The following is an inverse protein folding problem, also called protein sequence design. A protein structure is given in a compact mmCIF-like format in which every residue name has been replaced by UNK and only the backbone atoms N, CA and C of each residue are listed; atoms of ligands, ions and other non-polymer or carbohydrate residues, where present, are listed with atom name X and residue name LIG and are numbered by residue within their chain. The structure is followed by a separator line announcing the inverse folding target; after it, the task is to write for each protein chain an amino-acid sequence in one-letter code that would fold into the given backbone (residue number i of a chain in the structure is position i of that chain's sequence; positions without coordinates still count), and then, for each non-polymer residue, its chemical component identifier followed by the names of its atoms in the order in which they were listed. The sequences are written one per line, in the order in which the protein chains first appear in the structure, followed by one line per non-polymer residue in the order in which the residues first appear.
data_IF_755542340970
#
_entry.id   IF_755542340970
#
_cell.length_a   1.000
_cell.length_b   1.000
_cell.length_c   1.000
_cell.angle_alpha   90.00
_cell.angle_beta   90.00
_cell.angle_gamma   90.00
#
_symmetry.space_group_name_H-M   'P 1'
#
loop_
_entity.id
_entity.type
_entity.pdbx_description
1 polymer ?
#
# COMPACT_ATOMS: atom_id res chain seq x y z
N UNK A 1 -3.60 -74.50 -23.29
CA UNK A 1 -2.73 -74.17 -21.79
C UNK A 1 -2.21 -73.04 -22.08
N UNK A 2 -1.93 -72.49 -20.83
CA UNK A 2 -1.62 -71.33 -20.34
C UNK A 2 -1.61 -69.67 -21.07
N UNK A 3 -2.99 -68.93 -20.14
CA UNK A 3 -2.95 -67.97 -19.96
C UNK A 3 -1.77 -66.69 -19.05
N UNK A 4 -1.90 -65.73 -19.78
CA UNK A 4 -1.03 -64.78 -19.52
C UNK A 4 -1.41 -63.01 -19.35
N UNK A 5 -1.76 -63.49 -17.70
CA UNK A 5 -2.71 -61.99 -17.63
C UNK A 5 -1.26 -61.05 -16.98
N UNK A 6 -0.83 -59.86 -17.51
CA UNK A 6 -0.46 -58.56 -17.53
C UNK A 6 -1.07 -57.56 -16.26
N UNK A 7 -0.53 -58.15 -15.18
CA UNK A 7 -1.66 -57.31 -14.14
C UNK A 7 -0.61 -55.95 -14.13
N UNK A 8 -1.87 -55.13 -14.30
CA UNK A 8 -1.69 -53.65 -13.69
C UNK A 8 -1.04 -53.57 -11.97
N UNK A 9 0.31 -52.81 -12.64
CA UNK A 9 0.11 -52.07 -10.88
C UNK A 9 0.07 -51.00 -10.72
N UNK A 10 -0.76 -51.19 -9.97
CA UNK A 10 -1.48 -49.49 -9.32
C UNK A 10 -0.23 -49.24 -9.06
N UNK A 11 0.43 -47.69 -9.35
CA UNK A 11 1.43 -46.87 -8.79
C UNK A 11 1.21 -46.36 -7.66
N UNK A 12 1.43 -46.42 -6.04
CA UNK A 12 0.98 -45.50 -5.30
C UNK A 12 1.77 -44.34 -4.99
N UNK A 13 1.25 -43.22 -5.35
CA UNK A 13 1.59 -41.43 -4.62
C UNK A 13 2.46 -41.76 -3.92
N UNK A 14 4.00 -40.97 -4.06
CA UNK A 14 4.78 -41.17 -3.05
C UNK A 14 4.40 -40.32 -1.68
N UNK A 15 4.75 -40.40 -0.50
CA UNK A 15 4.81 -39.93 0.71
C UNK A 15 5.10 -38.54 0.46
N UNK A 16 4.91 -37.33 0.40
CA UNK A 16 6.04 -36.24 0.50
C UNK A 16 5.75 -35.05 -0.01
N UNK A 17 4.48 -34.82 -0.52
CA UNK A 17 3.79 -33.45 -1.75
C UNK A 17 3.47 -33.00 0.08
N UNK A 18 3.70 -31.95 0.57
CA UNK A 18 3.47 -30.90 1.70
C UNK A 18 2.96 -30.25 0.38
N UNK A 19 1.40 -30.45 0.54
CA UNK A 19 0.55 -29.33 0.10
C UNK A 19 1.46 -27.25 0.86
N UNK A 20 1.98 -27.35 0.00
CA UNK A 20 2.12 -25.68 0.26
C UNK A 20 1.21 -24.90 -0.27
N UNK A 21 0.50 -25.10 1.21
CA UNK A 21 -0.67 -23.76 1.34
C UNK A 21 0.10 -22.60 0.75
N UNK A 22 -0.28 -22.11 -0.58
CA UNK A 22 0.48 -21.40 -0.82
C UNK A 22 -0.71 -19.73 0.04
N UNK A 23 0.17 -19.46 0.61
CA UNK A 23 0.02 -18.05 1.37
C UNK A 23 -0.41 -17.14 0.75
N UNK A 24 -1.42 -16.38 0.70
CA UNK A 24 -2.01 -15.15 0.32
C UNK A 24 -0.95 -13.92 0.38
N UNK A 25 -0.39 -13.58 -0.88
CA UNK A 25 0.77 -12.17 -0.83
C UNK A 25 0.11 -11.41 0.36
N UNK A 26 0.79 -10.92 0.80
CA UNK A 26 0.47 -9.66 1.74
C UNK A 26 0.05 -7.79 1.06
N UNK A 27 1.48 -8.19 -0.37
CA UNK A 27 1.39 -7.38 -1.33
C UNK A 27 0.44 -6.45 -1.68
N UNK A 28 -0.99 -6.68 -1.89
CA UNK A 28 -1.84 -5.75 -2.42
C UNK A 28 -2.82 -5.37 -0.93
N UNK A 29 -2.52 -5.84 0.16
CA UNK A 29 -2.69 -5.25 1.50
C UNK A 29 -2.07 -4.21 2.18
N UNK A 30 -0.75 -3.97 1.73
CA UNK A 30 0.06 -2.84 2.11
C UNK A 30 0.39 -1.50 0.74
N UNK A 31 0.52 -2.01 -0.27
CA UNK A 31 -0.07 -1.53 -1.50
C UNK A 31 -1.48 -0.48 -1.16
N UNK A 32 -2.98 -1.09 -0.63
CA UNK A 32 -4.02 -0.12 -0.20
C UNK A 32 -3.44 1.02 0.76
N UNK A 33 -2.67 0.06 1.94
CA UNK A 33 -2.88 0.90 2.64
C UNK A 33 -1.46 1.72 2.67
N UNK A 34 -0.70 1.57 1.74
CA UNK A 34 0.68 2.85 1.70
C UNK A 34 -0.32 4.03 0.64
N UNK A 35 -1.34 3.90 0.16
CA UNK A 35 -2.12 4.31 -1.05
C UNK A 35 -3.46 5.21 0.05
N UNK A 36 -4.03 4.36 0.87
CA UNK A 36 -4.48 5.32 1.99
C UNK A 36 -4.18 6.46 2.71
N UNK A 37 -2.69 6.04 3.06
CA UNK A 37 -1.79 6.73 3.76
C UNK A 37 -1.28 7.75 3.29
N UNK A 38 -0.79 7.91 1.50
CA UNK A 38 -0.11 9.13 1.24
C UNK A 38 -1.53 10.14 0.55
N UNK A 39 -2.75 9.34 0.46
CA UNK A 39 -4.01 9.99 0.22
C UNK A 39 -4.33 10.93 1.27
N UNK A 40 -4.07 10.61 2.45
CA UNK A 40 -4.93 11.35 4.15
C UNK A 40 -4.00 12.45 4.02
N UNK A 41 -2.39 12.07 3.47
CA UNK A 41 -1.35 12.92 3.82
C UNK A 41 -1.81 14.20 3.00
N UNK A 42 -2.40 13.98 1.59
CA UNK A 42 -2.27 14.95 0.47
C UNK A 42 -1.30 14.80 -0.10
N UNK A 43 -0.61 13.82 -0.09
CA UNK A 43 0.73 13.19 -0.62
C UNK A 43 0.21 12.75 -2.03
N UNK A 44 0.88 12.47 -3.58
CA UNK A 44 0.46 12.05 -4.51
C UNK A 44 1.20 10.82 -4.66
N UNK A 45 0.34 9.61 -4.86
CA UNK A 45 1.10 7.97 -4.92
C UNK A 45 1.28 7.93 -6.09
N UNK A 46 2.86 7.40 -6.43
CA UNK A 46 2.92 6.73 -7.26
C UNK A 46 3.57 5.52 -7.33
N UNK A 47 3.08 4.04 -8.08
CA UNK A 47 3.68 3.06 -8.27
C UNK A 47 4.68 2.77 -9.27
N UNK A 48 6.04 2.34 -9.17
CA UNK A 48 6.60 1.71 -10.17
C UNK A 48 6.65 0.52 -10.56
N UNK A 49 6.29 -0.30 -11.83
CA UNK A 49 5.86 -1.54 -12.42
C UNK A 49 7.06 -1.69 -13.28
N UNK A 50 7.02 -3.20 -13.47
CA UNK A 50 7.82 -3.99 -14.02
C UNK A 50 6.95 -4.44 -15.26
N UNK A 51 7.39 -3.87 -16.38
CA UNK A 51 6.23 -4.36 -17.54
C UNK A 51 6.88 -5.53 -18.52
N UNK A 52 5.79 -6.28 -18.67
CA UNK A 52 5.55 -7.68 -18.98
C UNK A 52 4.95 -7.87 -20.10
N UNK A 53 4.15 -8.85 -20.58
CA UNK A 53 3.44 -9.51 -21.63
C UNK A 53 2.04 -9.60 -20.74
N UNK A 54 2.02 -9.66 -19.46
CA UNK A 54 0.82 -9.30 -18.57
C UNK A 54 0.42 -8.00 -18.35
N UNK A 55 0.92 -6.89 -18.50
CA UNK A 55 0.65 -5.31 -18.39
C UNK A 55 0.61 -5.00 -19.44
N UNK A 56 -0.62 -4.19 -19.02
CA UNK A 56 -1.08 -3.02 -20.17
C UNK A 56 -1.05 -2.08 -20.10
N UNK A 57 -0.38 -1.23 -20.28
CA UNK A 57 0.23 -0.09 -20.17
C UNK A 57 0.52 0.66 -21.99
N UNK A 58 0.80 1.96 -21.82
CA UNK A 58 0.81 2.40 -23.57
C UNK A 58 2.51 2.46 -23.87
N UNK A 59 3.13 1.89 -23.96
CA UNK A 59 4.34 1.38 -24.60
C UNK A 59 5.45 2.04 -25.02
N UNK A 60 4.97 3.27 -25.58
CA UNK A 60 5.81 4.87 -25.45
C UNK A 60 6.07 5.36 -24.28
N UNK A 61 5.74 5.14 -23.18
CA UNK A 61 6.16 5.70 -21.61
C UNK A 61 7.19 4.45 -20.94
N UNK A 62 7.14 3.53 -21.67
CA UNK A 62 7.87 2.17 -21.07
C UNK A 62 9.19 2.76 -20.62
N UNK A 63 10.28 2.73 -19.78
CA UNK A 63 11.75 2.81 -20.08
C UNK A 63 12.06 1.96 -18.99
N UNK A 64 13.54 1.43 -19.71
CA UNK A 64 14.47 0.10 -18.99
C UNK A 64 13.07 -1.11 -18.43
N UNK A 65 11.98 -1.21 -19.47
CA UNK A 65 11.31 -2.94 -19.00
C UNK A 65 10.55 -2.21 -17.92
N UNK A 66 10.39 -0.83 -17.52
CA UNK A 66 9.87 -0.11 -16.03
C UNK A 66 8.77 1.15 -16.69
N UNK A 67 7.61 1.11 -15.85
CA UNK A 67 6.70 2.37 -16.17
C UNK A 67 6.67 2.89 -14.59
N UNK A 68 6.39 4.20 -14.47
CA UNK A 68 6.00 4.99 -13.32
C UNK A 68 4.89 5.37 -13.50
N UNK A 69 3.47 5.26 -12.72
CA UNK A 69 2.68 5.57 -12.72
C UNK A 69 1.75 6.30 -11.54
N UNK A 70 1.85 7.67 -11.50
CA UNK A 70 0.56 8.53 -10.75
C UNK A 70 -0.57 7.34 -10.49
N UNK A 71 -1.03 7.20 -8.95
CA UNK A 71 -2.61 6.65 -8.86
C UNK A 71 -3.14 7.47 -8.35
N UNK A 72 -2.50 8.62 -8.19
CA UNK A 72 -3.91 9.23 -7.16
C UNK A 72 -5.13 9.57 -7.75
N UNK A 73 -6.11 9.95 -6.71
CA UNK A 73 -7.52 9.86 -7.36
C UNK A 73 -7.33 11.40 -8.67
N UNK A 74 -6.63 12.29 -8.56
CA UNK A 74 -6.81 13.01 -9.81
C UNK A 74 -6.16 12.50 -11.21
N UNK A 75 -5.26 11.95 -11.28
CA UNK A 75 -4.90 11.11 -12.20
C UNK A 75 -5.68 9.75 -12.69
N UNK A 76 -6.18 9.10 -11.94
CA UNK A 76 -6.83 7.94 -12.41
C UNK A 76 -8.90 8.16 -12.49
N UNK A 77 -9.25 7.12 -12.93
CA UNK A 77 -10.88 6.87 -12.61
C UNK A 77 -11.06 5.82 -12.40
N UNK A 78 -11.61 5.26 -12.27
CA UNK A 78 -12.50 3.73 -11.69
C UNK A 78 -11.29 2.80 -11.30
N UNK A 79 -10.02 3.65 -10.15
CA UNK A 79 -8.49 3.01 -9.49
C UNK A 79 -9.78 2.02 -8.91
N UNK A 80 -9.32 0.62 -9.19
CA UNK A 80 -9.47 -0.84 -8.37
C UNK A 80 -8.31 -1.50 -8.30
N UNK A 81 -7.77 -1.61 -6.69
CA UNK A 81 -6.61 -1.85 -6.25
C UNK A 81 -7.38 -4.08 -5.62
N UNK A 82 -7.28 -4.91 -6.54
CA UNK A 82 -7.52 -5.98 -6.08
C UNK A 82 -6.17 -6.48 -5.72
N UNK A 83 -6.76 -7.79 -5.60
CA UNK A 83 -5.53 -8.67 -4.88
C UNK A 83 -4.38 -9.68 -5.72
N UNK A 84 -4.33 -9.10 -7.26
CA UNK A 84 -4.55 -10.34 -8.29
C UNK A 84 -3.48 -8.88 -9.38
N UNK A 85 -5.03 -7.66 -9.23
CA UNK A 85 -4.67 -7.04 -10.55
C UNK A 85 -4.91 -5.47 -9.98
N UNK A 86 -4.11 -4.41 -10.29
CA UNK A 86 -4.99 -2.99 -10.58
C UNK A 86 -5.31 -2.48 -11.59
N UNK A 87 -6.21 -2.11 -11.56
CA UNK A 87 -6.72 -1.45 -12.58
C UNK A 87 -7.46 -0.12 -12.72
N UNK A 88 -7.29 0.40 -13.72
CA UNK A 88 -7.80 2.14 -13.94
C UNK A 88 -7.81 2.64 -14.92
N UNK A 89 -8.51 3.82 -15.49
CA UNK A 89 -8.40 4.58 -16.42
C UNK A 89 -7.18 6.08 -16.32
N UNK A 90 -6.58 6.10 -17.20
CA UNK A 90 -5.89 7.67 -17.06
C UNK A 90 -5.13 7.80 -18.39
N UNK A 91 -4.88 9.67 -18.35
CA UNK A 91 -4.66 10.28 -19.58
C UNK A 91 -2.97 10.31 -19.66
N UNK A 92 -2.50 9.60 -21.16
CA UNK A 92 -1.55 9.96 -21.31
C UNK A 92 -1.31 10.73 -22.78
N UNK A 93 -0.61 11.85 -22.47
CA UNK A 93 -0.60 13.23 -24.12
C UNK A 93 -2.32 13.21 -24.41
N UNK A 94 -3.29 13.95 -23.31
CA UNK A 94 -4.60 13.74 -23.41
C UNK A 94 -5.24 12.52 -23.50
N UNK A 95 -4.58 11.61 -24.10
CA UNK A 95 -5.61 10.37 -24.94
C UNK A 95 -6.31 9.28 -23.20
N UNK A 96 -7.19 8.58 -23.22
CA UNK A 96 -7.86 7.89 -22.42
C UNK A 96 -7.24 6.91 -22.62
N UNK A 97 -6.33 5.75 -21.64
CA UNK A 97 -5.76 4.25 -21.68
C UNK A 97 -6.37 3.37 -20.40
N UNK A 98 -7.26 2.44 -20.41
CA UNK A 98 -7.60 1.27 -19.53
C UNK A 98 -5.83 1.01 -19.50
N UNK A 99 -5.16 0.99 -17.96
CA UNK A 99 -4.25 -0.33 -17.19
C UNK A 99 -4.41 -0.96 -16.50
N UNK A 100 -3.98 -2.21 -16.78
CA UNK A 100 -4.00 -3.20 -16.28
C UNK A 100 -2.75 -4.16 -16.06
N UNK A 101 -2.59 -3.91 -14.47
CA UNK A 101 -1.07 -4.46 -14.06
C UNK A 101 -1.44 -5.21 -12.59
N UNK A 102 -0.48 -6.82 -13.28
CA UNK A 102 -0.95 -7.53 -12.15
C UNK A 102 0.14 -7.11 -10.51
N UNK A 103 -0.27 -7.24 -9.88
CA UNK A 103 -0.05 -6.85 -8.01
C UNK A 103 1.69 -7.48 -8.00
N UNK A 104 1.95 -8.55 -8.56
CA UNK A 104 3.24 -9.68 -9.26
C UNK A 104 4.19 -8.45 -9.06
N UNK A 105 3.47 -7.52 -10.57
CA UNK A 105 4.85 -6.61 -11.01
C UNK A 105 4.75 -5.55 -10.00
N UNK A 106 4.65 -5.00 -8.98
CA UNK A 106 4.62 -3.81 -8.64
C UNK A 106 6.32 -3.93 -8.25
N UNK A 107 6.98 -2.87 -8.14
CA UNK A 107 8.34 -2.69 -8.04
C UNK A 107 8.13 -1.68 -6.69
N UNK A 108 7.38 -0.75 -6.25
CA UNK A 108 7.42 0.41 -5.22
C UNK A 108 6.42 0.61 -5.46
N UNK A 109 5.38 1.49 -4.36
CA UNK A 109 4.97 2.58 -4.19
C UNK A 109 5.32 3.53 -3.03
N UNK A 110 4.87 4.71 -3.52
CA UNK A 110 5.62 5.98 -2.46
C UNK A 110 4.74 7.20 -2.96
N UNK A 111 5.38 8.22 -2.02
CA UNK A 111 4.99 9.36 -2.13
C UNK A 111 5.74 10.12 -3.05
N UNK A 112 5.27 10.93 -3.87
CA UNK A 112 6.48 11.85 -5.22
C UNK A 112 6.71 12.92 -4.22
N UNK A 113 6.42 13.57 -3.29
CA UNK A 113 6.88 14.72 -2.39
C UNK A 113 8.17 14.35 -1.88
N UNK A 114 8.33 13.29 -1.15
CA UNK A 114 9.44 12.85 -0.06
C UNK A 114 9.57 11.88 -0.36
N UNK A 115 9.49 10.92 -1.49
CA UNK A 115 9.80 9.78 -1.81
C UNK A 115 9.15 8.52 -0.86
N UNK A 116 8.67 8.52 0.24
CA UNK A 116 8.57 7.71 1.40
C UNK A 116 7.66 6.64 1.07
N UNK A 117 7.65 5.51 1.20
CA UNK A 117 6.61 4.35 0.35
C UNK A 117 7.67 3.11 1.02
N UNK A 118 7.42 2.44 -0.16
CA UNK A 118 7.95 0.85 0.39
C UNK A 118 8.04 -0.18 -1.19
N UNK A 119 9.27 -0.35 -1.29
CA UNK A 119 10.01 -1.40 -2.52
C UNK A 119 9.38 -2.81 -2.20
N UNK A 120 9.26 -3.10 -3.49
CA UNK A 120 8.21 -5.02 -2.98
C UNK A 120 9.55 -5.78 -4.16
N UNK A 121 9.93 -6.81 -3.33
CA UNK A 121 10.25 -7.72 -4.43
C UNK A 121 9.39 -8.43 -5.34
N UNK A 122 10.08 -8.24 -6.71
CA UNK A 122 9.26 -8.96 -7.99
C UNK A 122 9.72 -10.10 -8.33
N UNK A 123 9.20 -11.20 -8.06
CA UNK A 123 9.90 -12.72 -8.85
C UNK A 123 9.91 -12.65 -9.99
N UNK A 124 11.00 -12.34 -10.65
CA UNK A 124 11.28 -12.58 -12.70
C UNK A 124 11.22 -13.86 -12.50
N UNK A 125 10.03 -13.84 -13.09
CA UNK A 125 9.57 -15.56 -13.98
C UNK A 125 11.03 -16.50 -14.32
N UNK A 126 11.65 -17.39 -13.98
CA UNK A 126 12.92 -18.03 -13.94
C UNK A 126 13.58 -17.31 -15.22
N UNK A 127 14.67 -15.99 -15.49
CA UNK A 127 15.15 -15.13 -16.72
C UNK A 127 16.19 -14.83 -16.16
N UNK A 128 17.47 -15.91 -15.76
CA UNK A 128 19.09 -15.32 -15.30
C UNK A 128 18.56 -13.93 -14.23
N UNK A 129 19.93 -14.18 -13.33
CA UNK A 129 20.34 -12.89 -12.61
C UNK A 129 20.02 -12.31 -11.66
N UNK A 130 20.12 -12.73 -10.50
CA UNK A 130 20.19 -12.11 -9.01
C UNK A 130 21.27 -10.82 -9.24
N UNK A 131 21.41 -9.72 -8.79
CA UNK A 131 21.67 -8.86 -7.95
C UNK A 131 20.83 -8.17 -7.20
N UNK A 132 20.93 -8.48 -5.43
CA UNK A 132 20.12 -7.51 -4.68
C UNK A 132 21.02 -6.84 -4.47
N UNK A 133 21.07 -5.25 -4.94
CA UNK A 133 21.89 -4.19 -4.50
C UNK A 133 21.06 -3.19 -3.27
N UNK A 134 21.45 -3.73 -2.01
CA UNK A 134 21.31 -2.40 -1.40
C UNK A 134 21.69 -0.97 -1.31
N UNK A 135 21.18 -0.28 -2.01
CA UNK A 135 21.33 0.97 -2.05
C UNK A 135 21.30 1.42 -0.36
N UNK A 136 22.82 1.22 0.56
CA UNK A 136 22.60 2.31 1.17
C UNK A 136 23.07 3.81 0.85
N UNK A 137 22.81 5.02 1.79
CA UNK A 137 21.81 6.14 1.98
C UNK A 137 23.92 6.48 1.45
N UNK A 138 23.78 7.73 0.48
CA UNK A 138 24.97 8.55 0.61
C UNK A 138 24.41 10.24 0.01
N UNK A 139 24.03 10.84 0.86
CA UNK A 139 23.54 12.38 0.52
C UNK A 139 24.62 13.15 0.50
N UNK A 140 25.16 13.58 -0.16
CA UNK A 140 25.88 14.95 -1.00
C UNK A 140 25.08 16.88 0.07
N UNK A 141 25.84 16.64 1.02
CA UNK A 141 25.43 18.01 1.43
C UNK A 141 26.85 18.98 0.68
N UNK A 142 26.18 19.84 0.27
CA UNK A 142 26.59 21.29 -0.31
C UNK A 142 26.29 22.58 0.60
N UNK A 143 27.47 22.89 0.98
CA UNK A 143 27.52 24.17 2.53
C UNK A 143 28.11 25.24 1.39
N UNK A 144 27.81 26.45 1.92
CA UNK A 144 28.28 27.70 1.37
C UNK A 144 28.34 28.21 0.34
N UNK A 145 27.88 29.67 -0.29
CA UNK A 145 27.95 30.75 0.85
C UNK A 145 27.17 31.85 -0.43
N UNK A 146 26.51 32.82 0.72
CA UNK A 146 26.12 34.43 0.99
C UNK A 146 27.00 35.54 -0.30
N UNK A 147 25.44 36.20 -0.16
CA UNK A 147 25.63 37.89 -0.21
C UNK A 147 24.60 38.02 -0.32
N UNK A 148 23.88 38.60 1.53
CA UNK A 148 23.94 40.34 1.77
C UNK A 148 22.94 41.42 0.90
N UNK A 149 22.03 41.69 1.46
CA UNK A 149 21.82 42.46 2.45
C UNK A 149 20.45 43.08 2.43
N UNK A 150 20.57 43.73 3.65
CA UNK A 150 18.94 43.95 4.46
C UNK A 150 18.82 45.45 4.08
N UNK A 151 17.93 46.40 5.03
CA UNK A 151 16.19 45.50 5.22
C UNK A 151 15.78 47.02 5.15
N UNK A 152 14.00 46.61 5.31
CA UNK A 152 12.77 47.60 5.38
C UNK A 152 11.90 47.43 6.61
N UNK A 153 12.31 47.60 8.06
CA UNK A 153 11.66 48.72 8.64
C UNK A 153 9.99 48.29 8.84
N UNK A 154 9.44 48.03 9.99
CA UNK A 154 8.00 48.33 11.01
C UNK A 154 6.91 48.54 10.45
N UNK A 155 6.24 48.06 11.29
CA UNK A 155 5.54 48.05 12.40
C UNK A 155 4.55 47.03 13.28
N UNK A 156 4.34 46.19 14.19
CA UNK A 156 3.47 45.97 14.83
C UNK A 156 2.27 47.11 15.28
N UNK A 157 1.33 46.26 15.95
CA UNK A 157 -0.11 46.90 16.63
C UNK A 157 -0.77 45.75 17.35
N UNK A 158 -0.31 45.90 18.71
CA UNK A 158 -0.83 45.25 19.65
C UNK A 158 -2.50 46.07 19.93
N UNK A 159 -3.38 45.35 20.56
CA UNK A 159 -3.46 44.57 21.90
C UNK A 159 -5.19 44.39 22.30
N UNK A 160 -5.49 44.37 23.13
CA UNK A 160 -6.58 44.20 24.20
C UNK A 160 -7.86 43.47 24.07
N UNK A 161 -8.53 42.93 24.79
CA UNK A 161 -10.03 42.96 25.64
C UNK A 161 -10.89 41.40 24.95
N UNK A 162 -10.57 40.93 26.08
CA UNK A 162 -11.41 40.73 27.44
C UNK A 162 -12.97 40.29 26.64
N UNK A 163 -13.77 39.64 27.20
CA UNK A 163 -13.92 38.33 28.42
C UNK A 163 -15.10 37.92 28.38
N UNK A 164 -15.61 36.78 29.18
CA UNK A 164 -16.56 36.15 29.96
C UNK A 164 -17.59 34.92 29.10
N UNK A 165 -17.08 33.83 29.92
CA UNK A 165 -17.88 32.93 30.54
C UNK A 165 -18.55 33.20 31.84
N UNK A 166 -19.66 32.81 32.20
CA UNK A 166 -20.38 31.63 32.45
C UNK A 166 -21.61 31.42 32.37
N UNK A 167 -22.45 30.47 32.22
CA UNK A 167 -23.64 29.94 33.12
C UNK A 167 -23.97 28.53 33.09
N UNK A 168 -23.98 28.13 34.39
CA UNK A 168 -24.38 27.10 35.41
C UNK A 168 -25.56 26.76 34.76
N UNK A 169 -26.07 25.33 34.93
CA UNK A 169 -27.18 24.91 34.75
C UNK A 169 -27.23 23.48 35.03
N UNK A 170 -27.96 23.55 36.39
CA UNK A 170 -27.95 22.01 37.40
C UNK A 170 -28.57 21.23 35.72
N UNK A 171 -28.54 19.88 36.54
CA UNK A 171 -29.45 19.07 36.68
C UNK A 171 -29.22 17.38 36.21
N UNK A 172 -28.98 16.63 37.71
CA UNK A 172 -28.98 15.36 38.02
C UNK A 172 -29.07 13.68 36.48
N UNK A 173 -28.35 13.18 36.66
CA UNK A 173 -28.89 11.39 36.09
C UNK A 173 -30.09 10.98 36.39
N UNK A 174 -31.09 10.52 35.64
CA UNK A 174 -31.94 9.06 36.08
C UNK A 174 -31.28 7.92 35.90
N UNK A 175 -30.95 7.04 37.07
CA UNK A 175 -31.15 6.11 37.30
C UNK A 175 -32.45 5.24 36.76
N UNK A 176 -31.86 4.14 35.93
CA UNK A 176 -32.92 3.22 35.25
C UNK A 176 -32.42 1.72 36.20
N UNK A 177 -32.98 1.53 37.25
CA UNK A 177 -32.77 0.17 38.20
C UNK A 177 -33.33 -0.62 36.89
N UNK A 178 -33.13 -1.45 36.41
CA UNK A 178 -33.32 -2.48 35.70
C UNK A 178 -32.93 -4.10 36.09
N UNK A 179 -33.48 -4.93 36.52
CA UNK A 179 -33.31 -5.86 37.20
C UNK A 179 -33.29 -6.89 35.78
N UNK A 180 -32.43 -7.40 34.96
CA UNK A 180 -32.10 -7.87 34.04
C UNK A 180 -31.58 -9.72 34.54
N UNK A 181 -31.89 -9.99 34.90
CA UNK A 181 -32.02 -11.60 35.16
C UNK A 181 -31.62 -12.45 33.86
N UNK A 182 -30.27 -13.02 33.49
CA UNK A 182 -30.78 -13.57 32.68
C UNK A 182 -29.19 -13.33 31.17
N UNK A 183 -27.66 -13.83 32.13
CA UNK A 183 -26.54 -14.18 31.04
C UNK A 183 -25.68 -15.49 31.53
N UNK A 184 -26.25 -16.37 30.87
CA UNK A 184 -25.20 -17.89 31.27
C UNK A 184 -24.36 -17.23 30.44
N UNK A 185 -23.28 -16.95 31.49
CA UNK A 185 -21.56 -16.40 30.47
C UNK A 185 -20.77 -17.38 29.55
N UNK A 186 -21.05 -16.96 28.61
CA UNK A 186 -20.34 -17.17 27.47
C UNK A 186 -18.61 -16.67 27.53
N UNK A 187 -17.83 -17.74 28.06
CA UNK A 187 -16.28 -17.52 28.37
C UNK A 187 -15.83 -16.14 27.73
N UNK A 188 -15.74 -14.35 27.96
CA UNK A 188 -15.56 -13.68 27.70
C UNK A 188 -13.60 -13.71 26.54
N UNK A 189 -13.71 -13.73 25.22
CA UNK A 189 -12.43 -14.10 24.87
C UNK A 189 -11.09 -12.99 25.92
N UNK A 190 -10.33 -13.53 26.21
CA UNK A 190 -9.12 -13.11 26.97
C UNK A 190 -7.66 -12.63 25.81
N UNK A 191 -7.47 -11.49 25.41
CA UNK A 191 -6.42 -11.11 24.57
C UNK A 191 -5.52 -11.88 25.29
N UNK A 192 -4.49 -12.60 24.87
CA UNK A 192 -3.09 -13.29 25.54
C UNK A 192 -2.09 -12.02 25.08
N UNK A 193 -1.35 -11.27 25.86
CA UNK A 193 -0.03 -10.61 25.57
C UNK A 193 1.20 -11.82 25.38
N UNK A 194 1.87 -11.58 24.17
CA UNK A 194 2.67 -12.47 23.23
C UNK A 194 3.68 -11.45 23.84
N UNK A 195 4.62 -12.40 24.63
CA UNK A 195 5.82 -11.78 25.02
C UNK A 195 7.63 -12.25 24.43
#
# INVERSE_FOLDING_TARGET
MHDGEGGAACRAPAPGSRIVMQEISTKPYLLRALYEWCTDNGYTPHIAVRVDNSTRVPRQFVRDGEIVLNISFEATSQLQMGNEWIEFTARFSGKAHKIEIPVANVLAIYARENGQGMAFQVDAVAGEGADSGAFDEDAPQTDDAQRDESPAVLTPVADSGANEEPSEGADEPPKTDGDGDGSKGGSRPRLKIVK
#
